data_IF_736094965646
#
_entry.id   IF_736094965646
#
_cell.length_a   1.000
_cell.length_b   1.000
_cell.length_c   1.000
_cell.angle_alpha   90.00
_cell.angle_beta   90.00
_cell.angle_gamma   90.00
#
_symmetry.space_group_name_H-M   'P 1'
#
loop_
_entity.id
_entity.type
_entity.pdbx_description
1 polymer ?
#
# COMPACT_ATOMS: atom_id res chain seq x y z
N UNK A 1 12.54 2.03 12.78
CA UNK A 1 11.80 2.56 11.19
C UNK A 1 11.02 3.66 11.31
N UNK A 2 11.53 4.80 10.96
CA UNK A 2 10.85 5.89 11.36
C UNK A 2 10.02 6.60 10.12
N UNK A 3 9.24 7.60 9.83
CA UNK A 3 7.80 7.93 8.96
C UNK A 3 8.73 8.52 8.04
N UNK A 4 9.68 8.90 8.30
CA UNK A 4 10.66 9.73 6.98
C UNK A 4 11.56 8.36 6.15
N UNK A 5 11.61 7.47 6.93
CA UNK A 5 11.79 6.09 6.55
C UNK A 5 11.19 5.24 5.28
N UNK A 6 9.67 5.20 6.18
CA UNK A 6 8.84 4.66 5.21
C UNK A 6 8.44 5.36 4.00
N UNK A 7 8.21 6.70 4.24
CA UNK A 7 8.25 7.49 2.85
C UNK A 7 9.39 7.52 1.81
N UNK A 8 10.64 7.42 2.68
CA UNK A 8 11.95 7.17 1.81
C UNK A 8 11.79 6.01 1.21
N UNK A 9 11.46 5.00 1.30
CA UNK A 9 11.03 3.14 0.53
C UNK A 9 9.88 3.94 -0.01
N UNK A 10 8.90 4.59 0.17
CA UNK A 10 7.86 4.54 -0.93
C UNK A 10 8.31 4.89 -1.85
N UNK A 11 9.08 6.09 -1.93
CA UNK A 11 9.09 7.36 -3.60
C UNK A 11 9.69 6.10 -3.90
N UNK A 12 11.21 5.39 -3.22
CA UNK A 12 12.12 4.80 -4.18
C UNK A 12 11.33 3.39 -5.21
N UNK A 13 10.48 2.90 -4.31
CA UNK A 13 9.60 1.89 -4.85
C UNK A 13 8.39 2.43 -6.15
N UNK A 14 7.84 3.25 -5.59
CA UNK A 14 7.23 4.10 -6.40
C UNK A 14 8.49 4.29 -8.31
N UNK A 15 9.12 4.77 -8.02
CA UNK A 15 10.21 4.62 -9.36
C UNK A 15 10.28 3.22 -9.57
N UNK A 16 10.61 2.26 -8.87
CA UNK A 16 10.40 1.07 -9.58
C UNK A 16 9.26 0.44 -10.10
N UNK A 17 7.92 1.14 -9.09
CA UNK A 17 6.67 0.38 -9.94
C UNK A 17 6.31 1.19 -11.31
N UNK A 18 6.92 2.63 -11.41
CA UNK A 18 6.86 2.92 -12.57
C UNK A 18 7.54 2.29 -13.64
N UNK A 19 8.82 2.19 -13.33
CA UNK A 19 9.86 1.38 -14.37
C UNK A 19 9.45 -0.29 -15.03
N UNK A 20 8.79 -0.61 -13.81
CA UNK A 20 8.21 -1.95 -14.09
C UNK A 20 6.92 -1.88 -15.08
N UNK A 21 6.25 -0.86 -14.62
CA UNK A 21 5.26 -0.57 -15.79
C UNK A 21 5.54 -0.37 -17.02
N UNK A 22 6.58 0.06 -17.03
CA UNK A 22 7.04 0.28 -18.44
C UNK A 22 7.38 -0.99 -19.04
N UNK A 23 8.11 -1.46 -18.55
CA UNK A 23 8.87 -2.84 -18.80
C UNK A 23 7.72 -3.85 -19.26
N UNK A 24 6.45 -4.01 -18.67
CA UNK A 24 5.37 -4.26 -18.92
C UNK A 24 4.79 -4.38 -19.89
N UNK A 25 4.58 -2.88 -20.70
CA UNK A 25 4.30 -2.77 -21.50
C UNK A 25 5.24 -3.11 -22.88
N UNK A 26 6.22 -3.16 -22.67
CA UNK A 26 7.32 -3.60 -23.98
C UNK A 26 7.25 -5.15 -23.65
N UNK A 27 7.20 -6.07 -22.69
CA UNK A 27 7.40 -7.51 -22.33
C UNK A 27 6.29 -8.08 -22.92
N UNK A 28 5.21 -8.16 -22.19
CA UNK A 28 4.10 -8.44 -22.15
C UNK A 28 2.95 -8.66 -23.58
N UNK A 29 3.80 -9.43 -24.48
CA UNK A 29 3.31 -9.07 -25.92
C UNK A 29 2.10 -9.99 -26.50
N UNK A 30 1.87 -10.69 -25.58
CA UNK A 30 0.56 -11.73 -25.32
C UNK A 30 -0.63 -10.70 -25.58
N UNK A 31 -0.21 -9.62 -24.34
CA UNK A 31 -1.59 -9.06 -24.53
C UNK A 31 -1.62 -7.89 -25.40
N UNK A 32 -3.09 -7.31 -25.82
CA UNK A 32 -3.25 -5.87 -26.57
C UNK A 32 -2.64 -4.83 -26.65
N UNK A 33 -1.56 -3.94 -26.75
CA UNK A 33 -0.99 -2.97 -27.03
C UNK A 33 -1.71 -1.80 -26.16
N UNK A 34 -3.08 -1.61 -26.13
CA UNK A 34 -3.80 -0.54 -25.37
C UNK A 34 -3.83 -1.79 -23.82
N UNK A 35 -4.22 -2.49 -24.28
CA UNK A 35 -4.40 -3.41 -22.58
C UNK A 35 -3.03 -3.15 -22.00
N UNK A 36 -2.39 -3.11 -22.50
CA UNK A 36 -1.10 -3.43 -21.91
C UNK A 36 -1.24 -1.56 -21.10
N UNK A 37 -0.94 -0.67 -21.76
CA UNK A 37 -0.98 0.75 -21.57
C UNK A 37 -2.17 0.84 -20.43
N UNK A 38 -3.02 0.08 -20.29
CA UNK A 38 -4.41 0.68 -19.35
C UNK A 38 -3.95 -0.19 -18.35
N UNK A 39 -3.61 -1.29 -18.42
CA UNK A 39 -3.21 -2.33 -17.13
C UNK A 39 -1.95 -1.57 -16.25
N UNK A 40 -0.74 -1.23 -17.56
CA UNK A 40 0.21 -0.73 -16.50
C UNK A 40 -0.25 0.89 -15.32
N UNK A 41 -0.90 1.23 -16.59
CA UNK A 41 -1.42 2.58 -15.79
C UNK A 41 -2.24 2.40 -14.62
N UNK A 42 -3.05 1.05 -14.51
CA UNK A 42 -3.91 0.94 -13.50
C UNK A 42 -3.24 0.55 -12.20
N UNK A 43 -2.08 -0.25 -12.64
CA UNK A 43 -1.31 -0.94 -11.73
C UNK A 43 -0.55 0.17 -10.85
N UNK A 44 -0.31 0.97 -11.39
CA UNK A 44 0.71 2.43 -11.09
C UNK A 44 0.16 3.23 -10.33
N UNK A 45 -1.55 3.95 -10.71
CA UNK A 45 -1.99 4.34 -10.04
C UNK A 45 -2.69 3.93 -8.61
N UNK A 46 -2.85 2.29 -8.70
CA UNK A 46 -3.17 1.53 -7.77
C UNK A 46 -1.89 1.31 -6.58
N UNK A 47 -1.21 1.19 -6.69
CA UNK A 47 -0.01 1.44 -5.87
C UNK A 47 -0.10 2.45 -5.18
N UNK A 48 -0.13 3.89 -5.50
CA UNK A 48 -0.25 5.37 -4.72
C UNK A 48 -1.75 5.18 -4.28
N UNK A 49 -2.87 4.87 -4.28
CA UNK A 49 -4.08 4.71 -3.70
C UNK A 49 -3.67 3.87 -2.93
N UNK A 50 -3.38 2.97 -2.58
CA UNK A 50 -3.37 2.20 -1.91
C UNK A 50 -2.65 2.54 -0.40
N UNK A 51 -1.23 2.98 -0.76
CA UNK A 51 -0.48 3.87 0.28
C UNK A 51 -0.94 5.35 0.45
N UNK A 52 -1.88 6.00 0.06
CA UNK A 52 -2.06 7.42 -0.02
C UNK A 52 -3.63 6.92 0.93
N UNK A 53 -4.24 6.02 1.02
CA UNK A 53 -5.95 5.36 1.66
C UNK A 53 -5.20 4.98 3.14
N UNK A 54 -4.19 4.03 3.22
CA UNK A 54 -3.48 4.04 4.81
C UNK A 54 -3.14 5.35 4.87
N UNK A 55 -2.43 5.96 4.49
CA UNK A 55 -1.71 7.11 5.16
C UNK A 55 -2.43 8.45 5.30
N UNK A 56 -3.74 8.73 4.71
CA UNK A 56 -4.65 9.39 5.02
C UNK A 56 -5.67 9.06 6.32
N UNK A 57 -6.09 8.22 6.56
CA UNK A 57 -6.86 8.09 7.57
C UNK A 57 -6.57 8.46 9.42
N UNK A 58 -5.62 8.37 9.20
CA UNK A 58 -5.18 9.13 10.48
C UNK A 58 -5.19 10.77 10.66
N UNK A 59 -5.66 10.93 9.06
CA UNK A 59 -5.60 12.80 9.29
C UNK A 59 -6.58 13.81 9.70
N UNK A 60 -8.09 12.91 9.81
CA UNK A 60 -9.38 13.49 9.95
C UNK A 60 -9.72 12.91 11.25
N UNK A 61 -9.16 12.48 12.23
CA UNK A 61 -9.90 12.33 13.35
C UNK A 61 -9.70 13.21 14.71
N UNK A 62 -9.00 14.79 13.85
CA UNK A 62 -8.56 15.28 14.69
C UNK A 62 -9.74 16.80 15.18
N UNK A 63 -10.99 16.89 14.58
CA UNK A 63 -11.56 18.16 15.00
C UNK A 63 -13.21 18.05 15.57
N UNK A 64 -13.19 16.71 16.26
CA UNK A 64 -14.74 16.91 16.65
C UNK A 64 -14.09 16.92 18.40
N UNK A 65 -14.80 17.77 18.69
CA UNK A 65 -14.28 17.92 20.28
C UNK A 65 -15.44 17.78 21.55
N UNK A 66 -16.09 16.54 21.11
CA UNK A 66 -17.59 16.53 21.91
C UNK A 66 -17.74 14.93 22.11
N UNK A 67 -16.85 13.87 22.78
CA UNK A 67 -17.04 12.84 23.45
C UNK A 67 -15.72 12.15 23.79
N UNK A 68 -14.92 12.63 24.21
CA UNK A 68 -13.49 12.87 23.85
C UNK A 68 -12.71 11.26 23.85
N UNK A 69 -13.04 10.30 24.94
CA UNK A 69 -11.97 9.51 25.06
C UNK A 69 -12.18 8.12 24.87
N UNK A 70 -13.55 7.83 25.12
CA UNK A 70 -14.23 6.29 24.79
C UNK A 70 -13.93 6.29 22.98
N UNK A 71 -14.40 7.45 22.65
CA UNK A 71 -14.28 7.37 21.01
C UNK A 71 -12.95 7.54 20.60
N UNK A 72 -12.10 8.15 21.09
CA UNK A 72 -10.67 8.18 20.81
C UNK A 72 -9.88 6.90 20.66
N UNK A 73 -10.27 6.37 21.92
CA UNK A 73 -9.79 5.06 22.75
C UNK A 73 -10.14 4.14 21.68
N UNK A 74 -11.25 4.03 21.15
CA UNK A 74 -11.41 2.73 20.18
C UNK A 74 -11.38 2.95 18.81
N UNK A 75 -11.39 4.27 18.70
CA UNK A 75 -10.70 5.10 17.09
C UNK A 75 -9.18 4.55 17.32
N UNK A 76 -8.61 5.25 18.36
CA UNK A 76 -7.15 4.28 18.20
C UNK A 76 -6.62 3.14 17.97
N UNK A 77 -7.51 2.12 18.77
CA UNK A 77 -7.10 0.93 18.79
C UNK A 77 -7.91 0.16 17.61
N UNK A 78 -9.42 0.60 17.40
CA UNK A 78 -9.33 0.39 15.83
C UNK A 78 -8.25 0.55 14.59
N UNK A 79 -7.55 1.69 14.33
CA UNK A 79 -6.59 2.19 13.94
C UNK A 79 -5.05 1.19 13.97
N UNK A 80 -5.25 0.64 14.68
CA UNK A 80 -3.91 -0.32 14.98
C UNK A 80 -4.54 -1.55 14.51
N UNK A 81 -5.58 -1.77 15.04
CA UNK A 81 -6.30 -3.13 14.28
C UNK A 81 -6.53 -3.07 12.39
N UNK A 82 -7.35 -2.20 12.30
CA UNK A 82 -7.05 -1.51 10.52
C UNK A 82 -5.75 -1.53 10.30
N UNK A 83 -4.39 -1.37 11.08
CA UNK A 83 -2.90 -1.23 10.39
C UNK A 83 -2.39 -2.53 10.39
N UNK A 84 -2.39 -3.09 11.35
CA UNK A 84 -1.88 -4.76 11.65
C UNK A 84 -3.17 -5.77 10.34
N UNK A 85 -4.13 -5.68 9.82
CA UNK A 85 -4.89 -6.21 8.91
C UNK A 85 -4.32 -5.82 7.47
N UNK A 86 -4.24 -4.64 7.16
CA UNK A 86 -3.34 -3.75 6.39
C UNK A 86 -2.10 -4.70 5.88
N UNK A 87 -1.30 -4.68 7.16
CA UNK A 87 0.08 -5.47 6.87
C UNK A 87 -0.67 -7.28 6.50
N UNK A 88 -1.24 -7.49 7.30
CA UNK A 88 -1.48 -9.01 7.00
C UNK A 88 -1.93 -9.16 5.60
N UNK A 89 -2.96 -8.47 5.06
CA UNK A 89 -3.22 -8.02 3.82
C UNK A 89 -2.13 -8.21 3.03
N UNK A 90 -1.10 -7.42 3.48
CA UNK A 90 0.25 -7.26 2.10
C UNK A 90 0.67 -8.71 2.15
N UNK A 91 0.89 -9.41 2.80
CA UNK A 91 1.95 -10.55 3.02
C UNK A 91 0.78 -11.50 2.30
N UNK A 92 -0.55 -12.01 2.62
CA UNK A 92 -1.77 -12.59 1.62
C UNK A 92 -1.55 -12.28 0.23
N UNK A 93 -1.44 -10.94 0.11
CA UNK A 93 -1.10 -10.19 -1.50
C UNK A 93 0.19 -10.97 -2.24
N UNK A 94 0.83 -10.57 -1.71
CA UNK A 94 2.40 -11.36 -1.49
C UNK A 94 2.36 -12.74 -1.79
N UNK A 95 1.74 -13.44 -1.00
CA UNK A 95 1.23 -14.90 -1.44
C UNK A 95 0.75 -15.46 -2.38
N UNK A 96 -0.11 -14.95 -2.20
CA UNK A 96 -1.41 -15.01 -3.83
C UNK A 96 0.07 -14.70 -5.31
N UNK A 97 0.49 -13.95 -5.50
CA UNK A 97 1.36 -13.40 -6.47
C UNK A 97 2.40 -14.35 -6.77
N UNK A 98 2.93 -14.10 -5.25
CA UNK A 98 4.37 -15.44 -5.80
C UNK A 98 3.87 -16.79 -5.74
N UNK A 99 3.35 -17.24 -5.44
CA UNK A 99 2.62 -18.98 -5.57
C UNK A 99 1.65 -19.56 -6.62
N UNK A 100 1.05 -18.29 -7.05
CA UNK A 100 -0.16 -18.15 -7.88
C UNK A 100 -0.33 -17.59 -8.98
N UNK A 101 0.22 -16.36 -8.95
CA UNK A 101 0.48 -15.50 -10.78
C UNK A 101 1.57 -15.62 -11.21
N UNK A 102 2.51 -15.46 -10.57
CA UNK A 102 4.19 -15.88 -11.10
C UNK A 102 4.26 -17.37 -12.03
N UNK A 103 3.56 -18.33 -11.35
CA UNK A 103 3.72 -19.57 -11.97
C UNK A 103 3.20 -19.96 -13.65
N UNK A 104 1.80 -18.98 -13.48
CA UNK A 104 0.88 -18.61 -14.59
C UNK A 104 1.32 -17.78 -15.61
N UNK A 105 2.33 -16.75 -15.22
CA UNK A 105 2.27 -15.48 -16.30
C UNK A 105 3.66 -14.71 -15.45
N UNK A 106 4.81 -15.09 -16.23
CA UNK A 106 5.85 -14.55 -15.70
C UNK A 106 5.90 -12.68 -15.65
N UNK A 107 5.04 -12.13 -16.79
CA UNK A 107 4.48 -10.92 -16.54
C UNK A 107 4.22 -10.69 -15.40
N UNK A 108 3.67 -11.53 -14.31
CA UNK A 108 2.98 -11.55 -13.37
C UNK A 108 3.77 -10.73 -11.68
N UNK A 109 5.40 -11.12 -12.07
CA UNK A 109 6.35 -10.29 -11.30
C UNK A 109 6.05 -8.78 -11.26
N UNK A 110 5.89 -8.03 -11.84
CA UNK A 110 5.41 -7.18 -11.99
C UNK A 110 4.24 -6.20 -11.16
N UNK A 111 3.50 -6.87 -10.59
CA UNK A 111 2.59 -6.85 -9.58
C UNK A 111 2.93 -6.78 -8.72
N UNK A 112 4.13 -7.10 -8.07
CA UNK A 112 5.17 -7.42 -6.67
C UNK A 112 4.93 -5.94 -5.80
N UNK A 113 4.91 -4.81 -6.64
CA UNK A 113 4.32 -3.57 -6.28
C UNK A 113 3.55 -2.91 -5.29
N UNK A 114 1.91 -3.74 -6.04
CA UNK A 114 0.69 -3.59 -4.91
C UNK A 114 0.98 -4.09 -3.38
N UNK A 115 1.73 -5.44 -3.24
CA UNK A 115 1.55 -5.39 -1.66
C UNK A 115 2.52 -4.68 -0.91
N UNK A 116 3.54 -4.40 -1.84
CA UNK A 116 4.16 -3.40 -1.06
C UNK A 116 3.83 -1.87 -0.87
N UNK A 117 2.95 -1.70 -1.81
CA UNK A 117 2.68 -0.06 -1.38
C UNK A 117 1.51 -0.38 -0.26
N UNK A 118 0.65 -1.22 -0.17
CA UNK A 118 -0.06 -1.73 0.92
C UNK A 118 1.01 -1.80 2.31
N UNK A 119 1.59 -2.34 2.29
CA UNK A 119 2.91 -2.64 3.29
C UNK A 119 2.95 -1.49 3.98
N UNK A 120 3.97 0.05 3.19
CA UNK A 120 3.98 0.90 3.60
C UNK A 120 3.22 1.78 3.93
N UNK A 121 2.13 1.57 3.34
CA UNK A 121 0.66 2.51 3.83
C UNK A 121 0.19 1.98 5.34
N UNK A 122 -0.02 0.45 5.52
CA UNK A 122 -0.20 0.11 6.62
C UNK A 122 0.57 0.19 8.02
N UNK A 123 2.17 0.43 7.39
CA UNK A 123 3.22 0.36 8.74
C UNK A 123 3.26 1.81 8.86
N UNK A 124 3.12 2.98 7.52
CA UNK A 124 2.87 3.94 7.87
C UNK A 124 1.91 4.46 8.77
N UNK A 125 0.59 4.07 9.26
CA UNK A 125 -0.23 3.78 9.72
C UNK A 125 -0.11 3.58 11.45
N UNK A 126 0.50 2.44 11.23
CA UNK A 126 1.00 1.89 12.41
C UNK A 126 2.13 2.54 13.31
N UNK A 127 2.90 3.42 12.65
CA UNK A 127 3.82 4.28 13.42
C UNK A 127 3.23 5.17 13.77
N UNK A 128 2.61 5.92 13.45
CA UNK A 128 1.50 7.24 13.86
C UNK A 128 0.40 6.87 15.01
N UNK A 129 0.23 5.86 14.94
CA UNK A 129 -0.35 4.92 16.19
C UNK A 129 0.04 4.97 17.53
N UNK A 130 1.38 4.62 17.10
CA UNK A 130 2.18 4.46 18.35
C UNK A 130 2.94 5.76 18.70
N UNK A 131 3.23 6.36 18.31
CA UNK A 131 3.62 7.95 18.78
C UNK A 131 2.22 8.74 19.72
N UNK A 132 1.48 8.44 19.63
CA UNK A 132 0.31 8.97 20.40
C UNK A 132 0.61 7.97 21.82
N UNK A 133 1.15 7.11 21.92
CA UNK A 133 1.64 6.64 23.37
C UNK A 133 2.57 6.81 24.07
N UNK A 134 2.65 8.24 23.82
CA UNK A 134 4.43 8.30 24.78
C UNK A 134 4.43 10.04 25.30
N UNK A 135 2.71 10.68 24.60
CA UNK A 135 1.99 11.59 25.26
C UNK A 135 1.04 11.56 26.19
#
# INVERSE_FOLDING_TARGET
MTKENVKKYYTFFSYINLILSIVFIIVSTKSGFFERVVAALVINNFYHILYSFFSSINQESRNSQTNIKFINFFAENMMKVFSLFGILCSFFIFFIIIFIAIPYDNSAFLFLCLPIGTLFGAYSLWLDSKKKLKH
#
